data_IF_240746096702
#
_entry.id   IF_240746096702
#
_cell.length_a   1.000
_cell.length_b   1.000
_cell.length_c   1.000
_cell.angle_alpha   90.00
_cell.angle_beta   90.00
_cell.angle_gamma   90.00
#
_symmetry.space_group_name_H-M   'P 1'
#
loop_
_entity.id
_entity.type
_entity.pdbx_description
1 polymer ?
#
# COMPACT_ATOMS: atom_id res chain seq x y z
N UNK A 1 -53.64 19.75 28.53
CA UNK A 1 -52.32 19.49 28.85
C UNK A 1 -51.54 19.54 27.61
N UNK A 2 -50.79 20.60 27.54
CA UNK A 2 -50.24 21.12 26.35
C UNK A 2 -48.75 21.10 26.45
N UNK A 3 -48.23 21.14 27.74
CA UNK A 3 -46.98 21.83 28.06
C UNK A 3 -46.13 20.39 28.17
N UNK A 4 -46.38 18.90 28.23
CA UNK A 4 -45.84 17.97 28.14
C UNK A 4 -44.80 17.45 26.77
N UNK A 5 -45.47 18.32 25.84
CA UNK A 5 -44.86 17.72 24.97
C UNK A 5 -43.74 18.80 23.87
N UNK A 6 -43.89 20.26 24.48
CA UNK A 6 -42.71 21.03 24.30
C UNK A 6 -41.64 20.46 25.11
N UNK A 7 -42.04 20.03 26.28
CA UNK A 7 -40.72 19.48 27.30
C UNK A 7 -40.30 18.47 26.59
N UNK A 8 -40.96 17.40 26.08
CA UNK A 8 -40.39 16.19 25.60
C UNK A 8 -39.61 16.42 24.19
N UNK A 9 -40.06 17.40 23.09
CA UNK A 9 -39.18 17.84 21.94
C UNK A 9 -37.94 18.27 22.23
N UNK A 10 -38.07 19.16 23.70
CA UNK A 10 -36.17 20.15 24.22
C UNK A 10 -35.82 18.69 24.51
N UNK A 11 -35.76 17.87 25.11
CA UNK A 11 -35.30 16.79 26.13
C UNK A 11 -34.94 15.62 24.72
N UNK A 12 -35.91 15.55 23.71
CA UNK A 12 -35.18 14.54 22.41
C UNK A 12 -33.75 15.89 21.73
N UNK A 13 -34.17 16.61 21.09
CA UNK A 13 -33.85 17.58 21.25
C UNK A 13 -32.12 17.82 21.22
N UNK A 14 -32.01 17.82 22.82
CA UNK A 14 -31.15 17.86 24.43
C UNK A 14 -30.13 16.57 23.83
N UNK A 15 -30.92 15.44 23.60
CA UNK A 15 -30.52 13.74 23.74
C UNK A 15 -29.90 13.66 22.33
N UNK A 16 -30.67 14.38 21.17
CA UNK A 16 -30.12 14.27 19.75
C UNK A 16 -28.60 15.03 20.02
N UNK A 17 -28.40 16.52 20.23
CA UNK A 17 -27.44 17.13 20.32
C UNK A 17 -25.96 16.52 21.11
N UNK A 18 -26.69 15.72 22.43
CA UNK A 18 -25.51 15.13 23.14
C UNK A 18 -25.30 13.93 22.77
N UNK A 19 -26.17 12.94 21.82
CA UNK A 19 -25.83 12.18 21.17
C UNK A 19 -24.51 11.91 19.34
N UNK A 20 -25.30 13.39 18.75
CA UNK A 20 -23.96 13.55 18.24
C UNK A 20 -22.67 14.48 18.61
N UNK A 21 -22.75 15.45 19.53
CA UNK A 21 -21.66 15.12 20.28
C UNK A 21 -20.59 13.87 20.64
N UNK A 22 -21.08 12.96 21.39
CA UNK A 22 -20.75 11.58 21.65
C UNK A 22 -20.35 10.43 20.48
N UNK A 23 -21.10 11.05 19.58
CA UNK A 23 -20.64 10.11 18.24
C UNK A 23 -19.17 10.58 17.28
N UNK A 24 -19.14 12.12 17.88
CA UNK A 24 -18.11 13.08 17.11
C UNK A 24 -17.13 12.81 17.63
N UNK A 25 -16.85 12.37 19.18
CA UNK A 25 -16.01 12.49 19.79
C UNK A 25 -15.89 10.72 20.03
N UNK A 26 -16.71 9.98 19.88
CA UNK A 26 -16.06 9.19 19.78
C UNK A 26 -15.41 8.27 18.33
N UNK A 27 -15.69 8.84 17.02
CA UNK A 27 -14.91 8.83 15.87
C UNK A 27 -14.00 9.37 16.36
N UNK A 28 -13.41 10.88 16.72
CA UNK A 28 -11.65 11.30 17.33
C UNK A 28 -11.64 10.34 18.11
N UNK A 29 -11.48 9.47 18.94
CA UNK A 29 -11.28 8.60 20.08
C UNK A 29 -10.54 7.27 19.08
N UNK A 30 -11.61 7.13 17.73
CA UNK A 30 -11.05 6.05 17.44
C UNK A 30 -10.58 5.67 15.80
N UNK A 31 -10.31 7.33 15.12
CA UNK A 31 -9.66 7.55 14.36
C UNK A 31 -8.17 7.34 14.08
N UNK A 32 -7.66 7.56 15.52
CA UNK A 32 -6.07 7.38 15.81
C UNK A 32 -5.52 6.10 15.45
N UNK A 33 -6.60 4.73 16.45
CA UNK A 33 -6.73 3.57 16.14
C UNK A 33 -6.01 2.82 14.74
N UNK A 34 -7.52 3.13 13.96
CA UNK A 34 -7.68 2.42 13.40
C UNK A 34 -6.71 3.52 11.86
N UNK A 35 -5.95 4.48 12.00
CA UNK A 35 -5.13 4.98 11.43
C UNK A 35 -3.48 4.24 11.52
N UNK A 36 -3.36 3.96 12.89
CA UNK A 36 -2.13 2.97 13.68
C UNK A 36 -2.16 1.50 12.35
N UNK A 37 -3.59 1.17 12.55
CA UNK A 37 -4.00 -0.38 12.18
C UNK A 37 -3.62 -0.34 10.61
N UNK A 38 -4.16 0.77 9.96
CA UNK A 38 -3.65 1.21 8.43
C UNK A 38 -1.99 1.11 8.09
N UNK A 39 -1.70 2.12 9.01
CA UNK A 39 -0.42 1.91 8.28
C UNK A 39 0.76 0.79 8.83
N UNK A 40 -0.34 -0.09 10.09
CA UNK A 40 0.87 -1.50 10.31
C UNK A 40 0.56 -2.43 9.11
N UNK A 41 -0.82 -2.29 8.25
CA UNK A 41 -1.10 -3.20 7.58
C UNK A 41 -0.42 -2.76 6.21
N UNK A 42 -0.03 -1.41 5.75
CA UNK A 42 0.76 -1.34 4.57
C UNK A 42 1.77 -1.60 4.74
N UNK A 43 2.36 -1.07 6.10
CA UNK A 43 4.12 -1.37 6.25
C UNK A 43 4.32 -2.74 5.83
N UNK A 44 3.46 -4.06 6.50
CA UNK A 44 3.11 -5.25 6.18
C UNK A 44 3.22 -5.66 4.37
N UNK A 45 2.28 -4.59 4.07
CA UNK A 45 1.97 -5.19 2.49
C UNK A 45 2.88 -4.55 1.70
N UNK A 46 4.20 -3.39 2.03
CA UNK A 46 5.07 -2.93 1.32
C UNK A 46 6.20 -4.09 1.44
N UNK A 47 6.49 -4.52 2.69
CA UNK A 47 7.50 -5.59 3.11
C UNK A 47 7.42 -6.70 2.08
N UNK A 48 6.20 -7.17 2.30
CA UNK A 48 6.01 -8.44 1.53
C UNK A 48 6.25 -8.07 0.12
N UNK A 49 5.29 -7.37 -0.56
CA UNK A 49 5.45 -6.64 -1.90
C UNK A 49 7.22 -7.26 -2.25
N UNK A 50 7.82 -6.04 -1.57
CA UNK A 50 9.71 -5.99 -1.19
C UNK A 50 9.95 -7.41 -1.38
N UNK A 51 9.40 -8.19 -0.99
CA UNK A 51 9.91 -9.85 -0.81
C UNK A 51 9.80 -10.43 -1.96
N UNK A 52 8.65 -10.26 -2.78
CA UNK A 52 7.75 -11.11 -4.03
C UNK A 52 9.09 -10.49 -4.83
N UNK A 53 9.19 -8.89 -4.95
CA UNK A 53 10.11 -8.85 -6.51
C UNK A 53 11.02 -8.77 -5.60
N UNK A 54 12.18 -8.90 -5.08
CA UNK A 54 13.13 -9.66 -4.87
C UNK A 54 13.12 -10.79 -5.28
N UNK A 55 12.38 -11.60 -4.92
CA UNK A 55 12.04 -13.47 -5.33
C UNK A 55 12.25 -13.48 -6.48
N UNK A 56 11.26 -12.20 -7.16
CA UNK A 56 11.15 -12.67 -9.01
C UNK A 56 12.72 -11.78 -10.18
N UNK A 57 13.18 -10.69 -8.84
CA UNK A 57 14.67 -10.47 -9.44
C UNK A 57 16.11 -11.54 -9.60
N UNK A 58 15.47 -12.41 -8.24
CA UNK A 58 16.67 -13.73 -8.21
C UNK A 58 15.89 -15.19 -8.86
N UNK A 59 14.89 -14.93 -9.21
CA UNK A 59 14.39 -15.58 -10.56
C UNK A 59 15.03 -15.01 -11.59
N UNK A 60 14.95 -14.15 -12.89
CA UNK A 60 15.11 -13.76 -13.56
C UNK A 60 16.75 -13.67 -13.56
N UNK A 61 17.75 -13.37 -12.64
CA UNK A 61 18.98 -13.40 -12.45
C UNK A 61 19.43 -15.16 -12.45
N UNK A 62 18.54 -15.92 -12.18
CA UNK A 62 18.78 -17.65 -12.26
C UNK A 62 18.36 -17.60 -13.87
N UNK A 63 17.79 -17.48 -14.40
CA UNK A 63 17.12 -17.70 -15.86
C UNK A 63 18.30 -16.98 -16.40
N UNK A 64 18.77 -15.54 -16.19
CA UNK A 64 20.20 -14.96 -17.14
C UNK A 64 21.35 -15.91 -17.13
N UNK A 65 21.55 -16.41 -15.99
CA UNK A 65 22.96 -17.01 -15.55
C UNK A 65 22.73 -18.61 -16.35
N UNK A 66 21.56 -19.26 -16.00
CA UNK A 66 21.34 -20.45 -17.65
C UNK A 66 20.82 -20.09 -18.71
N UNK A 67 21.02 -19.10 -19.33
CA UNK A 67 20.78 -18.82 -20.42
C UNK A 67 22.61 -18.65 -20.90
N UNK A 68 23.00 -17.77 -20.35
CA UNK A 68 24.64 -17.78 -20.30
C UNK A 68 25.38 -18.89 -20.58
N UNK A 69 24.94 -20.13 -20.04
CA UNK A 69 25.31 -21.28 -19.77
C UNK A 69 25.20 -22.00 -20.58
N UNK A 70 24.47 -21.70 -21.39
CA UNK A 70 23.58 -22.21 -22.78
C UNK A 70 23.92 -21.67 -23.95
N UNK A 71 24.27 -20.60 -23.83
CA UNK A 71 25.10 -19.64 -25.01
C UNK A 71 26.83 -20.08 -25.02
N UNK A 72 26.95 -19.97 -23.84
CA UNK A 72 28.56 -20.79 -23.52
C UNK A 72 28.59 -22.28 -24.82
N UNK A 73 27.36 -22.75 -24.23
CA UNK A 73 27.50 -24.16 -24.82
C UNK A 73 27.53 -24.24 -26.72
N UNK A 74 26.75 -23.60 -27.10
CA UNK A 74 26.39 -23.53 -27.99
C UNK A 74 26.09 -22.26 -29.06
N UNK A 75 27.02 -21.71 -29.56
CA UNK A 75 26.59 -20.06 -29.80
C UNK A 75 26.14 -19.83 -30.72
N UNK A 76 25.42 -20.44 -31.27
CA UNK A 76 24.50 -20.35 -32.26
C UNK A 76 22.81 -20.75 -32.07
N UNK A 77 22.60 -21.12 -30.41
CA UNK A 77 21.26 -21.11 -29.85
C UNK A 77 20.35 -20.38 -29.85
N UNK A 78 19.88 -20.06 -30.54
CA UNK A 78 18.85 -18.55 -30.91
C UNK A 78 18.00 -18.67 -29.45
N UNK A 79 17.32 -19.81 -28.71
CA UNK A 79 16.78 -19.94 -27.35
C UNK A 79 17.67 -19.74 -26.25
N UNK A 80 18.80 -19.76 -26.17
CA UNK A 80 19.98 -19.41 -25.35
C UNK A 80 20.27 -17.63 -25.28
N UNK A 81 20.56 -17.21 -26.83
CA UNK A 81 20.39 -15.48 -26.76
C UNK A 81 18.87 -15.27 -26.51
N UNK A 82 17.40 -15.70 -26.60
CA UNK A 82 16.37 -15.09 -25.87
C UNK A 82 16.41 -15.30 -24.89
N UNK A 83 17.36 -16.25 -23.99
CA UNK A 83 16.56 -16.67 -23.12
C UNK A 83 17.33 -15.72 -22.07
N UNK A 84 18.30 -14.89 -22.57
CA UNK A 84 19.34 -14.03 -22.08
C UNK A 84 18.49 -12.30 -21.87
N UNK A 85 18.23 -11.71 -23.02
CA UNK A 85 17.83 -10.33 -23.35
C UNK A 85 16.36 -10.43 -23.02
N UNK A 86 15.54 -11.39 -23.11
CA UNK A 86 14.13 -11.25 -22.52
C UNK A 86 13.55 -11.31 -20.70
N UNK A 87 14.17 -12.24 -19.97
CA UNK A 87 14.48 -11.83 -18.93
C UNK A 87 15.41 -10.73 -18.20
N UNK A 88 16.20 -10.48 -18.94
CA UNK A 88 17.07 -8.81 -18.42
C UNK A 88 16.43 -7.61 -18.67
N UNK A 89 15.91 -7.43 -19.84
CA UNK A 89 14.28 -6.29 -19.91
C UNK A 89 13.60 -6.08 -19.21
N UNK A 90 12.73 -7.52 -18.44
CA UNK A 90 12.03 -7.65 -17.61
C UNK A 90 12.81 -7.28 -16.58
N UNK A 91 13.78 -7.89 -15.68
CA UNK A 91 14.85 -7.58 -14.71
C UNK A 91 14.38 -6.21 -14.37
N UNK A 92 14.97 -4.55 -15.22
CA UNK A 92 15.24 -3.35 -14.96
C UNK A 92 13.70 -2.72 -15.24
N UNK A 93 12.82 -3.22 -15.29
CA UNK A 93 10.81 -3.14 -15.35
C UNK A 93 11.21 -3.39 -13.54
N UNK A 94 11.34 -4.76 -13.11
CA UNK A 94 10.79 -4.88 -11.98
C UNK A 94 11.99 -4.25 -10.74
N UNK A 95 13.33 -4.28 -11.15
CA UNK A 95 13.61 -2.84 -10.31
C UNK A 95 13.25 -1.47 -9.71
N UNK A 96 13.05 -1.02 -11.37
CA UNK A 96 11.77 0.12 -11.34
C UNK A 96 11.22 0.27 -10.08
N UNK A 97 10.52 -0.98 -9.90
CA UNK A 97 8.93 -1.31 -9.63
C UNK A 97 9.33 -1.37 -8.14
N UNK A 98 10.40 -1.96 -7.87
CA UNK A 98 11.09 -2.44 -6.43
C UNK A 98 11.54 -0.74 -5.65
N UNK A 99 12.39 -0.10 -6.63
CA UNK A 99 12.42 0.87 -5.82
C UNK A 99 11.19 1.79 -5.24
N UNK A 100 10.33 1.97 -6.55
CA UNK A 100 8.73 2.39 -6.12
C UNK A 100 8.29 2.06 -4.59
N UNK A 101 8.42 0.99 -4.26
CA UNK A 101 8.09 0.30 -3.43
C UNK A 101 9.07 0.12 -2.20
N UNK A 102 9.94 0.58 -2.59
CA UNK A 102 11.19 0.63 -1.45
C UNK A 102 10.72 1.94 -0.71
N UNK A 103 10.59 3.01 -1.69
CA UNK A 103 10.15 4.17 -1.55
C UNK A 103 9.27 4.68 -0.43
N UNK A 104 7.66 3.92 -0.71
CA UNK A 104 6.98 4.00 -0.19
C UNK A 104 6.45 3.76 1.17
N UNK A 105 7.90 2.39 1.51
CA UNK A 105 7.93 1.79 2.64
C UNK A 105 9.08 2.74 3.77
N UNK A 106 9.98 3.06 3.24
CA UNK A 106 10.60 4.81 3.88
C UNK A 106 9.75 5.39 4.26
N UNK A 107 9.14 6.33 3.63
CA UNK A 107 7.79 7.45 3.65
C UNK A 107 7.33 6.86 4.71
N UNK A 108 6.50 5.30 4.65
CA UNK A 108 5.73 5.09 5.86
C UNK A 108 6.77 5.49 7.30
N UNK A 109 7.65 5.32 6.83
CA UNK A 109 8.54 5.02 8.39
C UNK A 109 9.52 6.18 9.07
N UNK A 110 9.43 7.60 7.79
CA UNK A 110 10.38 8.59 8.27
C UNK A 110 9.43 9.52 8.64
N UNK A 111 8.08 9.61 7.61
CA UNK A 111 7.06 10.74 7.64
C UNK A 111 5.49 10.21 7.45
N UNK A 112 5.06 9.10 8.48
CA UNK A 112 4.10 8.91 8.74
C UNK A 112 2.70 9.40 8.21
N UNK A 113 2.99 11.03 8.81
CA UNK A 113 1.64 11.66 8.87
C UNK A 113 1.64 12.41 7.44
N UNK A 114 2.87 12.35 6.73
CA UNK A 114 2.87 12.77 5.20
C UNK A 114 2.18 11.93 4.12
N UNK A 115 2.82 10.59 4.40
CA UNK A 115 2.69 9.65 3.78
C UNK A 115 0.66 9.42 3.85
N UNK A 116 0.15 9.44 5.56
CA UNK A 116 -1.32 9.58 5.20
C UNK A 116 -1.92 10.56 4.12
N UNK A 117 -1.74 11.78 3.97
CA UNK A 117 -1.98 13.04 3.19
C UNK A 117 -1.78 12.31 1.86
N UNK A 118 -1.01 11.78 1.63
CA UNK A 118 -0.37 11.42 -0.34
C UNK A 118 -1.40 10.10 -0.02
N UNK A 119 -1.54 9.18 0.81
CA UNK A 119 -2.58 8.11 0.67
C UNK A 119 -3.96 8.30 0.30
N UNK A 120 -4.46 9.32 1.32
CA UNK A 120 -5.66 10.18 1.15
C UNK A 120 -5.97 10.47 -0.27
N UNK A 121 -4.87 11.42 -0.78
CA UNK A 121 -5.34 12.08 -2.02
C UNK A 121 -5.09 11.00 -3.36
N UNK A 122 -4.06 9.70 -3.28
CA UNK A 122 -4.52 9.18 -4.26
C UNK A 122 -5.88 8.52 -3.92
N UNK A 123 -6.73 7.79 -3.19
CA UNK A 123 -7.82 7.24 -2.77
C UNK A 123 -9.12 8.42 -3.93
N UNK A 124 -8.11 9.85 -3.23
CA UNK A 124 -9.55 10.88 -4.03
C UNK A 124 -9.42 11.09 -5.19
N UNK A 125 -8.31 10.47 -6.15
CA UNK A 125 -7.89 10.97 -7.10
C UNK A 125 -7.59 9.05 -8.21
N UNK A 126 -8.49 8.52 -7.99
CA UNK A 126 -7.94 7.34 -8.60
C UNK A 126 -8.09 7.22 -10.08
N UNK A 127 -6.20 7.58 -10.37
CA UNK A 127 -5.68 7.76 -11.83
C UNK A 127 -6.07 6.56 -12.40
#
# INVERSE_FOLDING_TARGET
MPNNANDILISLINRAASGIDQAVDFSKAQLPDVIHQLMLWKAVSYSLSICTYLLLLAACAFLIRKGVVLLQRDSNSGPGFALMLVPSVFAVFIFIFLCVRVGYAIQLWLAPKVWLIEYAAELMNPS
#
